data_IF_838078256375
#
_entry.id   IF_838078256375
#
_cell.length_a   1.000
_cell.length_b   1.000
_cell.length_c   1.000
_cell.angle_alpha   90.00
_cell.angle_beta   90.00
_cell.angle_gamma   90.00
#
_symmetry.space_group_name_H-M   'P 1'
#
loop_
_entity.id
_entity.type
_entity.pdbx_description
1 polymer ?
#
# COMPACT_ATOMS: atom_id res chain seq x y z
N UNK A 1 24.76 -49.20 -1.01
CA UNK A 1 24.12 -48.98 -1.56
C UNK A 1 23.44 -49.72 -3.16
N UNK A 2 22.28 -50.10 -2.92
CA UNK A 2 21.70 -50.97 -4.12
C UNK A 2 22.08 -50.32 -5.22
N UNK A 3 22.94 -50.62 -6.52
CA UNK A 3 22.48 -50.27 -7.83
C UNK A 3 21.19 -50.86 -8.34
N UNK A 4 20.49 -49.21 -8.66
CA UNK A 4 19.28 -49.89 -9.51
C UNK A 4 19.73 -50.35 -10.95
N UNK A 5 19.17 -51.43 -11.00
CA UNK A 5 18.62 -52.46 -12.21
C UNK A 5 18.21 -51.32 -13.62
N UNK A 6 19.02 -51.67 -14.70
CA UNK A 6 18.99 -50.72 -16.22
C UNK A 6 17.52 -50.55 -16.66
N UNK A 7 16.28 -51.74 -16.10
CA UNK A 7 14.90 -51.57 -16.29
C UNK A 7 14.04 -50.33 -15.18
N UNK A 8 14.98 -50.21 -13.69
CA UNK A 8 14.31 -49.73 -13.05
C UNK A 8 14.90 -48.17 -13.42
N UNK A 9 16.30 -48.16 -13.78
CA UNK A 9 16.71 -46.26 -14.42
C UNK A 9 15.89 -46.22 -15.26
N UNK A 10 15.23 -46.86 -16.16
CA UNK A 10 14.69 -45.99 -17.75
C UNK A 10 13.16 -45.85 -17.23
N UNK A 11 12.62 -47.08 -16.45
CA UNK A 11 11.47 -46.89 -15.57
C UNK A 11 11.49 -45.20 -15.18
N UNK A 12 12.36 -44.60 -14.30
CA UNK A 12 12.33 -43.63 -13.30
C UNK A 12 12.96 -42.12 -14.23
N UNK A 13 13.45 -42.54 -15.37
CA UNK A 13 13.82 -41.57 -16.28
C UNK A 13 12.27 -41.34 -17.15
N UNK A 14 11.97 -42.40 -17.45
CA UNK A 14 10.51 -41.92 -18.23
C UNK A 14 9.38 -41.04 -17.30
N UNK A 15 9.20 -41.56 -15.99
CA UNK A 15 8.62 -40.89 -14.91
C UNK A 15 8.93 -39.45 -15.00
N UNK A 16 10.42 -39.22 -14.65
CA UNK A 16 10.64 -37.90 -14.74
C UNK A 16 10.31 -37.07 -15.69
N UNK A 17 10.25 -37.83 -17.56
CA UNK A 17 10.06 -37.00 -18.63
C UNK A 17 8.54 -37.05 -18.84
N UNK A 18 7.91 -37.78 -18.24
CA UNK A 18 5.95 -37.19 -18.37
C UNK A 18 6.07 -36.04 -16.95
N UNK A 19 6.53 -36.27 -16.24
CA UNK A 19 6.52 -35.19 -15.36
C UNK A 19 6.99 -33.45 -15.99
N UNK A 20 7.72 -33.62 -16.64
CA UNK A 20 8.70 -32.77 -17.31
C UNK A 20 7.53 -31.83 -18.38
N UNK A 21 7.62 -33.17 -19.07
CA UNK A 21 6.12 -32.90 -20.58
C UNK A 21 4.94 -32.43 -19.98
N UNK A 22 4.27 -32.88 -18.86
CA UNK A 22 2.87 -32.14 -18.41
C UNK A 22 2.79 -30.89 -17.53
N UNK A 23 4.30 -30.80 -16.95
CA UNK A 23 4.60 -29.04 -16.95
C UNK A 23 4.53 -28.47 -17.86
N UNK A 24 5.51 -28.74 -18.97
CA UNK A 24 5.77 -27.62 -19.90
C UNK A 24 4.39 -27.50 -20.93
N UNK A 25 3.59 -28.60 -21.04
CA UNK A 25 2.13 -28.32 -21.56
C UNK A 25 1.26 -27.29 -21.15
N UNK A 26 1.54 -27.32 -19.59
CA UNK A 26 0.76 -25.54 -19.09
C UNK A 26 2.00 -24.53 -19.68
N UNK A 27 3.28 -24.42 -19.87
CA UNK A 27 4.22 -23.58 -19.74
C UNK A 27 3.87 -22.98 -21.25
N UNK A 28 4.11 -23.89 -22.11
CA UNK A 28 4.22 -23.36 -23.79
C UNK A 28 2.47 -22.57 -23.70
N UNK A 29 1.65 -22.42 -23.16
CA UNK A 29 -0.01 -21.97 -23.16
C UNK A 29 0.54 -20.24 -22.87
N UNK A 30 1.66 -20.13 -22.01
CA UNK A 30 2.21 -18.92 -21.27
C UNK A 30 0.77 -18.15 -20.66
N UNK A 31 0.03 -18.98 -20.10
CA UNK A 31 -1.14 -18.95 -19.24
C UNK A 31 -0.90 -17.80 -17.88
N UNK A 32 0.42 -17.82 -17.26
CA UNK A 32 0.35 -16.77 -16.42
C UNK A 32 0.94 -15.24 -17.08
N UNK A 33 1.49 -15.26 -18.20
CA UNK A 33 1.56 -14.14 -18.47
C UNK A 33 -0.02 -13.77 -19.11
N UNK A 34 -0.63 -14.25 -19.96
CA UNK A 34 -2.07 -14.05 -19.69
C UNK A 34 -2.93 -13.17 -18.61
N UNK A 35 -2.77 -14.23 -17.65
CA UNK A 35 -3.88 -13.36 -16.17
C UNK A 35 -2.82 -12.58 -15.82
N UNK A 36 -1.78 -12.37 -15.77
CA UNK A 36 -0.99 -10.86 -14.84
C UNK A 36 -1.52 -10.03 -16.07
N UNK A 37 -1.44 -9.94 -17.33
CA UNK A 37 -2.21 -8.82 -18.51
C UNK A 37 -3.70 -8.84 -17.97
N UNK A 38 -4.28 -9.47 -17.48
CA UNK A 38 -5.62 -9.41 -17.47
C UNK A 38 -6.13 -8.53 -15.90
N UNK A 39 -5.26 -9.36 -14.81
CA UNK A 39 -4.92 -8.33 -13.47
C UNK A 39 -4.63 -6.84 -13.57
N UNK A 40 -3.49 -6.81 -14.89
CA UNK A 40 -2.72 -5.30 -14.86
C UNK A 40 -4.02 -4.20 -15.41
N UNK A 41 -4.90 -5.00 -16.35
CA UNK A 41 -6.16 -4.47 -17.09
C UNK A 41 -6.41 -3.54 -16.14
N UNK A 42 -7.64 -5.25 -15.80
CA UNK A 42 -8.32 -4.50 -14.21
C UNK A 42 -8.13 -3.66 -13.45
N UNK A 43 -6.89 -3.59 -13.06
CA UNK A 43 -6.19 -2.77 -11.92
C UNK A 43 -6.04 -1.39 -12.66
N UNK A 44 -5.53 -0.88 -13.91
CA UNK A 44 -5.35 0.30 -14.77
C UNK A 44 -7.08 0.69 -14.82
N UNK A 45 -7.93 0.16 -15.20
CA UNK A 45 -8.94 0.58 -15.97
C UNK A 45 -10.12 0.98 -14.26
N UNK A 46 -9.33 0.49 -13.13
CA UNK A 46 -10.77 1.16 -11.82
C UNK A 46 -10.01 2.20 -10.95
N UNK A 47 -8.79 2.85 -11.81
CA UNK A 47 -8.08 3.95 -11.10
C UNK A 47 -8.69 4.71 -11.16
N UNK A 48 -9.46 5.82 -12.22
CA UNK A 48 -9.83 6.20 -12.31
C UNK A 48 -11.28 6.40 -11.16
N UNK A 49 -12.25 5.22 -11.34
CA UNK A 49 -13.39 4.70 -10.20
C UNK A 49 -12.81 5.15 -8.83
N UNK A 50 -11.83 4.67 -8.49
CA UNK A 50 -11.47 4.83 -7.51
C UNK A 50 -10.93 6.54 -6.62
N UNK A 51 -10.40 7.10 -7.64
CA UNK A 51 -9.77 8.48 -7.38
C UNK A 51 -11.73 9.00 -7.31
N UNK A 52 -12.24 9.04 -8.51
CA UNK A 52 -13.96 9.48 -8.28
C UNK A 52 -14.28 9.17 -6.80
N UNK A 53 -14.43 8.32 -6.25
CA UNK A 53 -14.92 7.63 -5.41
C UNK A 53 -14.24 8.18 -3.55
N UNK A 54 -12.63 8.56 -3.85
CA UNK A 54 -12.06 9.48 -2.65
C UNK A 54 -12.69 10.96 -2.83
N UNK A 55 -12.85 11.13 -4.07
CA UNK A 55 -13.65 12.50 -4.46
C UNK A 55 -14.70 13.09 -3.87
N UNK A 56 -15.59 12.06 -4.00
CA UNK A 56 -16.98 11.83 -3.48
C UNK A 56 -17.29 11.75 -1.70
N UNK A 57 -15.61 11.03 -1.37
CA UNK A 57 -16.02 11.41 0.34
C UNK A 57 -14.76 12.10 0.30
N UNK A 58 -14.93 13.09 -0.22
CA UNK A 58 -14.40 14.46 0.28
C UNK A 58 -12.71 14.32 0.85
N UNK A 59 -12.17 14.03 -0.55
CA UNK A 59 -10.45 13.86 -0.53
C UNK A 59 -10.63 14.98 -1.68
N UNK A 60 -9.51 16.55 -1.23
CA UNK A 60 -9.23 17.46 -1.65
C UNK A 60 -8.12 17.05 -2.34
N UNK A 61 -7.48 16.45 -2.09
CA UNK A 61 -5.67 16.79 -2.42
C UNK A 61 -5.29 15.83 -3.76
N UNK A 62 -4.39 16.49 -4.17
CA UNK A 62 -3.39 15.26 -4.82
C UNK A 62 -4.46 15.43 -6.29
N UNK A 63 -4.27 16.80 -7.14
CA UNK A 63 -4.99 16.80 -8.57
C UNK A 63 -4.60 16.28 -9.37
N UNK A 64 -3.32 15.52 -9.36
CA UNK A 64 -2.22 15.20 -10.49
C UNK A 64 -3.30 13.37 -10.71
N UNK A 65 -3.88 13.09 -9.63
CA UNK A 65 -4.25 11.22 -9.53
C UNK A 65 -5.67 11.31 -10.63
N UNK A 66 -5.91 12.14 -11.44
CA UNK A 66 -6.81 12.08 -12.46
C UNK A 66 -5.99 11.96 -13.80
N UNK A 67 -5.12 12.94 -13.74
CA UNK A 67 -4.54 12.97 -14.96
C UNK A 67 -3.23 11.62 -14.93
N UNK A 68 -2.93 11.37 -13.70
CA UNK A 68 -2.36 10.21 -13.84
C UNK A 68 -2.72 8.59 -14.21
N UNK A 69 -3.96 8.12 -13.57
CA UNK A 69 -5.07 6.95 -14.09
C UNK A 69 -5.54 7.64 -15.61
N UNK A 70 -5.77 8.79 -16.27
CA UNK A 70 -5.74 8.73 -17.69
C UNK A 70 -4.49 8.58 -18.26
N UNK A 71 -3.52 8.61 -17.75
CA UNK A 71 -2.07 8.77 -18.24
C UNK A 71 -1.57 7.46 -18.46
N UNK A 72 -1.41 6.74 -17.39
CA UNK A 72 -1.87 5.55 -17.36
C UNK A 72 -2.21 4.44 -18.33
N UNK A 73 -3.95 4.36 -18.72
CA UNK A 73 -5.19 3.89 -19.47
C UNK A 73 -4.62 4.27 -20.40
N UNK A 74 -4.07 5.09 -21.01
CA UNK A 74 -3.50 5.80 -22.62
C UNK A 74 -2.65 4.96 -22.67
N UNK A 75 -1.51 4.57 -21.75
CA UNK A 75 -0.22 4.12 -22.21
C UNK A 75 -0.38 2.56 -22.28
N UNK A 76 -1.26 2.06 -21.16
CA UNK A 76 -1.99 0.60 -21.32
C UNK A 76 -2.50 0.14 -22.27
N UNK A 77 -3.59 0.92 -23.20
CA UNK A 77 -3.94 0.28 -24.29
C UNK A 77 -3.34 -0.12 -24.88
N UNK A 78 -2.16 0.35 -26.16
CA UNK A 78 -1.69 0.00 -27.39
C UNK A 78 -0.70 -0.89 -26.30
N UNK A 79 -0.10 -0.71 -25.38
CA UNK A 79 0.65 -1.62 -24.89
C UNK A 79 0.47 -3.06 -24.78
N UNK A 80 -1.07 -3.76 -24.28
CA UNK A 80 -1.71 -4.62 -23.98
C UNK A 80 -1.89 -5.37 -25.67
N UNK A 81 -2.27 -4.81 -26.86
CA UNK A 81 -2.59 -4.98 -27.78
C UNK A 81 -1.16 -5.89 -28.28
N UNK A 82 -0.04 -5.23 -28.11
CA UNK A 82 1.32 -5.45 -28.66
C UNK A 82 1.60 -6.71 -27.87
N UNK A 83 1.61 -6.90 -26.61
CA UNK A 83 1.81 -7.72 -25.26
C UNK A 83 0.96 -8.95 -25.52
N UNK A 84 -0.08 -9.02 -26.05
CA UNK A 84 -1.52 -9.72 -26.16
C UNK A 84 -0.76 -11.10 -28.36
N UNK A 85 -0.55 -10.00 -28.98
CA UNK A 85 -0.06 -9.96 -30.35
C UNK A 85 0.99 -11.28 -29.96
N UNK A 86 2.43 -10.54 -28.84
CA UNK A 86 3.74 -11.32 -28.36
C UNK A 86 3.12 -12.63 -27.71
N UNK A 87 1.91 -12.81 -27.18
CA UNK A 87 1.70 -13.73 -26.40
C UNK A 87 1.44 -14.88 -26.75
N UNK A 88 0.75 -14.44 -27.98
CA UNK A 88 -0.05 -15.31 -29.21
C UNK A 88 1.04 -16.03 -30.16
N UNK A 89 1.76 -14.81 -30.30
CA UNK A 89 2.94 -15.64 -31.24
C UNK A 89 4.39 -16.59 -30.71
N UNK A 90 4.39 -16.33 -29.68
CA UNK A 90 5.35 -17.30 -28.41
C UNK A 90 4.67 -18.13 -28.45
N UNK A 91 3.55 -18.32 -27.74
CA UNK A 91 2.70 -19.48 -27.35
C UNK A 91 2.58 -20.71 -28.59
N UNK A 92 1.86 -20.50 -30.17
CA UNK A 92 2.12 -20.86 -30.98
C UNK A 92 3.47 -21.77 -31.52
N UNK A 93 4.90 -20.36 -31.36
CA UNK A 93 5.82 -21.16 -31.44
C UNK A 93 6.23 -22.48 -30.59
N UNK A 94 6.29 -22.41 -29.05
CA UNK A 94 6.10 -23.00 -28.26
C UNK A 94 6.02 -24.02 -28.41
N UNK A 95 4.19 -24.31 -28.78
CA UNK A 95 2.94 -25.24 -28.89
C UNK A 95 4.03 -26.11 -30.02
N UNK A 96 4.15 -25.88 -31.27
CA UNK A 96 4.76 -26.11 -32.36
C UNK A 96 5.78 -26.80 -32.02
N UNK A 97 7.08 -26.54 -31.10
CA UNK A 97 8.27 -27.15 -30.51
C UNK A 97 7.79 -28.14 -29.77
N UNK A 98 7.10 -28.23 -29.12
CA UNK A 98 6.46 -29.35 -28.17
C UNK A 98 5.75 -30.16 -29.06
N UNK A 99 4.96 -30.64 -29.80
CA UNK A 99 4.58 -31.64 -30.75
C UNK A 99 5.64 -32.93 -30.81
N UNK A 100 6.83 -32.52 -31.93
CA UNK A 100 7.32 -33.44 -32.25
C UNK A 100 8.25 -34.33 -30.87
N UNK A 101 8.20 -33.47 -29.25
CA UNK A 101 8.71 -34.22 -28.46
C UNK A 101 7.77 -35.07 -27.74
N UNK A 102 6.35 -35.03 -27.90
CA UNK A 102 5.33 -35.77 -27.44
C UNK A 102 5.34 -36.71 -28.07
N UNK A 103 5.41 -36.81 -29.84
CA UNK A 103 5.75 -38.18 -30.37
C UNK A 103 7.16 -38.86 -29.95
N UNK A 104 8.12 -38.29 -29.78
CA UNK A 104 8.94 -38.94 -29.48
C UNK A 104 8.82 -39.82 -27.97
N UNK A 105 8.60 -39.06 -27.10
CA UNK A 105 7.67 -39.89 -26.04
C UNK A 105 7.08 -41.55 -26.09
N UNK A 106 6.30 -41.03 -26.97
CA UNK A 106 5.96 -42.34 -27.74
C UNK A 106 6.98 -43.24 -28.32
N UNK A 107 7.73 -43.19 -28.61
CA UNK A 107 8.85 -43.60 -29.65
C UNK A 107 9.45 -44.69 -28.06
N UNK A 108 10.14 -43.65 -27.48
CA UNK A 108 10.51 -44.26 -26.45
C UNK A 108 9.69 -45.01 -25.36
N UNK A 109 8.27 -45.16 -25.02
CA UNK A 109 7.75 -45.84 -24.61
C UNK A 109 7.43 -47.46 -25.23
N UNK A 110 7.19 -47.39 -26.62
CA UNK A 110 7.95 -48.23 -27.45
C UNK A 110 9.13 -48.87 -26.82
N UNK A 111 10.25 -48.45 -27.16
CA UNK A 111 11.20 -48.99 -26.82
C UNK A 111 11.41 -49.55 -25.03
N UNK A 112 10.93 -49.26 -24.00
CA UNK A 112 10.96 -49.59 -22.80
C UNK A 112 10.99 -50.98 -22.45
N UNK A 113 11.10 -52.15 -23.62
CA UNK A 113 11.36 -53.31 -23.57
C UNK A 113 12.94 -53.53 -23.58
N UNK A 114 13.39 -52.80 -24.05
CA UNK A 114 14.77 -52.84 -24.52
C UNK A 114 15.65 -51.64 -23.76
N UNK A 115 15.78 -51.77 -22.47
CA UNK A 115 16.51 -50.58 -22.10
C UNK A 115 17.97 -49.47 -22.58
N UNK A 116 18.51 -50.61 -23.07
CA UNK A 116 19.58 -50.08 -24.39
C UNK A 116 19.00 -49.45 -25.41
N UNK A 117 17.59 -49.78 -25.68
CA UNK A 117 17.34 -48.62 -27.24
C UNK A 117 16.57 -47.31 -26.63
N UNK A 118 16.19 -47.77 -25.32
CA UNK A 118 15.49 -46.60 -24.59
C UNK A 118 16.38 -45.49 -24.00
N UNK A 119 17.53 -45.82 -23.52
CA UNK A 119 17.78 -44.74 -22.58
C UNK A 119 18.63 -43.87 -23.59
N UNK A 120 18.85 -44.05 -24.46
CA UNK A 120 19.43 -42.77 -25.41
C UNK A 120 18.49 -42.08 -25.84
N UNK A 121 17.00 -42.47 -26.41
CA UNK A 121 15.59 -42.00 -26.67
C UNK A 121 15.56 -40.90 -26.01
N UNK A 122 15.80 -41.49 -23.95
CA UNK A 122 15.00 -40.77 -22.95
C UNK A 122 16.03 -39.86 -22.75
N UNK A 123 17.44 -39.71 -23.03
CA UNK A 123 18.30 -39.04 -22.78
C UNK A 123 18.30 -37.33 -23.89
N UNK A 124 17.69 -38.05 -24.91
CA UNK A 124 17.86 -37.02 -26.40
C UNK A 124 16.36 -36.30 -25.91
N UNK A 125 15.80 -36.52 -25.47
CA UNK A 125 14.19 -36.39 -25.08
C UNK A 125 14.38 -35.38 -23.30
N UNK A 126 14.93 -35.72 -22.79
CA UNK A 126 15.23 -34.89 -21.61
C UNK A 126 15.93 -33.37 -22.15
N UNK A 127 17.38 -33.68 -23.03
CA UNK A 127 17.76 -32.28 -23.34
C UNK A 127 17.15 -31.96 -24.09
N UNK A 128 16.27 -32.14 -24.94
CA UNK A 128 15.46 -31.12 -25.94
C UNK A 128 13.72 -30.93 -25.02
N UNK A 129 13.08 -31.15 -24.01
CA UNK A 129 12.32 -30.82 -22.70
C UNK A 129 13.20 -29.67 -22.10
N UNK A 130 14.44 -29.59 -21.46
CA UNK A 130 15.19 -28.42 -21.08
C UNK A 130 15.38 -27.62 -21.70
N UNK A 131 15.68 -27.61 -23.03
CA UNK A 131 15.52 -26.36 -23.85
C UNK A 131 14.83 -25.66 -24.19
N UNK A 132 13.81 -26.17 -24.58
CA UNK A 132 11.98 -25.97 -24.33
C UNK A 132 11.72 -25.13 -23.53
N UNK A 133 12.14 -25.39 -22.27
CA UNK A 133 11.77 -25.22 -20.76
C UNK A 133 12.18 -24.15 -20.83
N UNK A 134 13.65 -23.59 -20.77
CA UNK A 134 14.20 -22.32 -21.46
C UNK A 134 14.06 -21.53 -22.03
N UNK A 135 13.53 -22.08 -23.33
CA UNK A 135 12.79 -21.02 -24.29
C UNK A 135 11.21 -21.04 -24.00
N UNK A 136 10.47 -21.21 -23.09
CA UNK A 136 9.39 -20.75 -22.34
C UNK A 136 9.61 -20.19 -21.59
N UNK A 137 10.51 -19.46 -20.47
CA UNK A 137 11.06 -19.44 -19.61
C UNK A 137 11.64 -17.70 -19.95
N UNK A 138 12.19 -18.04 -21.46
CA UNK A 138 12.86 -16.67 -21.98
C UNK A 138 11.62 -16.13 -22.50
N UNK A 139 10.59 -16.75 -23.03
CA UNK A 139 9.49 -15.78 -24.08
C UNK A 139 8.79 -15.11 -22.36
N UNK A 140 8.54 -15.85 -21.37
CA UNK A 140 7.86 -15.49 -20.50
C UNK A 140 8.54 -14.36 -19.83
N UNK A 141 10.10 -13.78 -19.89
CA UNK A 141 10.45 -12.62 -19.28
C UNK A 141 11.01 -11.57 -20.25
N UNK A 142 10.63 -12.08 -21.83
CA UNK A 142 10.42 -10.90 -22.37
C UNK A 142 9.53 -10.58 -22.50
N UNK A 143 8.24 -11.26 -22.26
CA UNK A 143 6.63 -10.92 -22.24
C UNK A 143 6.62 -10.07 -21.08
N UNK A 144 7.36 -9.90 -19.98
CA UNK A 144 6.91 -9.20 -18.86
C UNK A 144 8.04 -8.19 -19.18
N UNK A 145 8.87 -8.04 -19.80
CA UNK A 145 9.55 -7.08 -19.88
C UNK A 145 9.06 -5.75 -20.49
N UNK A 146 8.23 -5.91 -21.42
CA UNK A 146 7.34 -4.97 -22.44
C UNK A 146 6.67 -4.09 -21.72
N UNK A 147 6.23 -4.75 -20.10
CA UNK A 147 5.00 -3.77 -19.32
C UNK A 147 5.64 -3.82 -17.55
N UNK A 148 6.81 -3.98 -17.50
CA UNK A 148 7.22 -4.12 -15.98
C UNK A 148 7.24 -2.80 -15.89
N UNK A 149 7.80 -1.83 -16.36
CA UNK A 149 7.56 -0.27 -15.84
C UNK A 149 6.03 -0.04 -15.62
N UNK A 150 4.93 -0.27 -16.59
CA UNK A 150 4.05 0.09 -16.61
C UNK A 150 3.15 -0.18 -15.64
N UNK A 151 3.51 -1.88 -14.97
CA UNK A 151 3.14 -2.49 -13.88
C UNK A 151 3.42 -1.57 -12.50
N UNK A 152 5.11 -1.52 -12.72
CA UNK A 152 5.64 -0.53 -11.24
C UNK A 152 5.11 0.62 -11.13
N UNK A 153 4.35 1.46 -11.94
CA UNK A 153 3.72 2.70 -12.07
C UNK A 153 2.37 2.55 -11.43
N UNK A 154 1.59 1.29 -12.30
CA UNK A 154 0.00 1.58 -12.20
C UNK A 154 -0.03 1.01 -10.13
N UNK A 155 1.16 -0.14 -9.76
CA UNK A 155 1.21 -0.61 -8.64
C UNK A 155 1.03 0.38 -7.55
N UNK A 156 2.36 1.27 -7.30
CA UNK A 156 2.80 2.78 -7.16
C UNK A 156 0.87 3.45 -6.51
N UNK A 157 0.47 4.23 -7.64
CA UNK A 157 -0.78 4.57 -7.71
C UNK A 157 -1.77 3.18 -6.81
N UNK A 158 -2.08 2.52 -7.16
CA UNK A 158 -3.14 1.74 -6.89
C UNK A 158 -2.95 1.44 -5.23
N UNK A 159 -1.71 0.97 -4.70
CA UNK A 159 -1.33 0.43 -3.56
C UNK A 159 -1.74 2.47 -2.81
N UNK A 160 -1.16 3.65 -3.28
CA UNK A 160 -1.85 4.68 -2.44
C UNK A 160 -3.05 5.13 -2.56
N UNK A 161 -3.50 4.64 -3.79
CA UNK A 161 -5.26 4.97 -3.38
C UNK A 161 -5.89 3.87 -2.54
N UNK A 162 -5.25 2.73 -2.27
CA UNK A 162 -5.99 1.49 -1.40
C UNK A 162 -5.54 2.12 0.39
N UNK A 163 -4.28 2.78 0.30
CA UNK A 163 -4.16 4.00 1.54
C UNK A 163 -5.23 4.59 2.24
N UNK A 164 -5.25 5.60 0.87
CA UNK A 164 -6.48 6.46 1.13
C UNK A 164 -7.66 6.08 0.98
N UNK A 165 -8.10 5.31 1.12
CA UNK A 165 -9.33 4.54 0.91
C UNK A 165 -9.75 3.87 2.62
N UNK A 166 -8.33 3.23 2.64
CA UNK A 166 -8.78 2.26 4.27
C UNK A 166 -8.24 3.63 5.19
N UNK A 167 -7.99 4.83 4.88
CA UNK A 167 -7.32 6.01 5.93
C UNK A 167 -8.87 7.00 5.88
N UNK A 168 -9.61 7.35 4.99
CA UNK A 168 -11.42 7.78 4.90
C UNK A 168 -12.08 6.39 5.40
N UNK A 169 -11.75 4.99 5.81
CA UNK A 169 -12.89 3.98 6.22
C UNK A 169 -12.28 4.06 7.49
N UNK A 170 -10.98 4.52 8.41
CA UNK A 170 -10.84 4.84 9.34
C UNK A 170 -11.64 5.64 10.39
N UNK A 171 -11.75 6.76 9.00
CA UNK A 171 -12.37 8.24 9.30
C UNK A 171 -13.89 8.16 9.84
N UNK A 172 -14.72 7.36 8.41
CA UNK A 172 -15.55 6.83 9.18
C UNK A 172 -16.43 6.16 10.23
N UNK A 173 -15.63 5.58 10.75
CA UNK A 173 -15.65 4.63 11.84
C UNK A 173 -15.12 5.78 13.35
N UNK A 174 -13.98 6.90 13.23
CA UNK A 174 -14.00 7.61 14.05
C UNK A 174 -14.61 8.61 15.15
N UNK A 175 -14.20 7.89 16.23
CA UNK A 175 -15.09 8.77 17.30
C UNK A 175 -15.46 10.40 17.47
N UNK A 176 -14.61 10.83 16.93
CA UNK A 176 -14.54 12.43 16.33
C UNK A 176 -15.01 12.92 15.14
N UNK A 177 -15.21 14.09 14.77
CA UNK A 177 -15.42 14.51 13.07
C UNK A 177 -14.38 15.15 13.08
N UNK A 178 -14.17 15.94 11.75
CA UNK A 178 -13.15 16.89 11.37
C UNK A 178 -14.00 18.03 11.26
N UNK A 179 -13.68 19.51 11.61
CA UNK A 179 -14.09 20.48 11.45
C UNK A 179 -14.32 20.84 10.14
N UNK A 180 -15.88 22.04 9.98
CA UNK A 180 -15.98 22.53 8.47
C UNK A 180 -14.79 22.71 7.85
N UNK A 181 -14.55 22.20 6.48
CA UNK A 181 -13.30 22.82 5.62
C UNK A 181 -12.05 22.04 5.88
N UNK A 182 -11.84 20.91 6.92
CA UNK A 182 -11.04 21.11 7.59
C UNK A 182 -11.07 19.57 6.87
N UNK A 183 -9.95 18.85 6.50
CA UNK A 183 -9.95 17.42 5.09
C UNK A 183 -8.47 16.57 5.31
N UNK A 184 -9.30 15.24 5.70
CA UNK A 184 -8.39 13.92 5.82
C UNK A 184 -7.11 14.00 4.77
N UNK A 185 -5.96 14.13 5.13
CA UNK A 185 -4.63 14.05 4.29
C UNK A 185 -4.22 12.44 4.14
N UNK A 186 -4.30 11.43 5.25
CA UNK A 186 -3.78 10.59 5.19
C UNK A 186 -3.81 10.02 7.17
N UNK A 187 -4.38 8.89 7.28
CA UNK A 187 -4.16 7.72 8.44
C UNK A 187 -3.06 6.75 7.83
N UNK A 188 -2.86 6.23 9.58
CA UNK A 188 -1.91 4.97 9.72
C UNK A 188 -2.31 4.50 11.11
N UNK A 189 -2.06 2.79 11.34
CA UNK A 189 -1.93 2.71 12.23
C UNK A 189 -0.54 2.54 13.73
N UNK A 190 -0.96 2.89 14.34
CA UNK A 190 0.13 3.46 15.30
C UNK A 190 0.06 2.99 16.89
N UNK A 191 1.19 2.99 17.64
CA UNK A 191 1.34 3.25 19.22
C UNK A 191 1.90 4.14 19.41
N UNK A 192 1.21 5.00 20.57
CA UNK A 192 1.66 6.02 21.02
C UNK A 192 2.46 5.76 21.88
N UNK A 193 3.73 6.25 22.09
CA UNK A 193 4.72 5.59 22.93
C UNK A 193 5.27 6.72 23.89
N UNK A 194 4.62 6.88 25.35
CA UNK A 194 5.55 7.85 26.10
C UNK A 194 6.48 8.68 26.31
N UNK A 195 7.57 7.46 26.48
CA UNK A 195 8.81 7.88 26.51
C UNK A 195 9.78 7.33 25.37
N UNK A 196 9.40 7.13 23.96
CA UNK A 196 9.89 6.91 22.98
C UNK A 196 10.25 5.26 22.75
N UNK A 197 9.72 4.34 23.76
CA UNK A 197 10.24 3.34 24.04
C UNK A 197 8.74 2.64 24.09
N UNK A 198 8.32 1.46 22.94
CA UNK A 198 7.20 0.90 22.86
C UNK A 198 7.30 -0.23 24.27
N UNK A 199 5.97 0.05 25.26
CA UNK A 199 5.59 -1.16 26.39
C UNK A 199 3.97 -1.53 25.82
N UNK A 200 3.83 -2.77 26.48
CA UNK A 200 2.23 -2.86 26.54
C UNK A 200 1.28 -2.44 26.51
N UNK A 201 1.52 -1.69 27.59
CA UNK A 201 0.50 -0.50 28.34
C UNK A 201 0.27 0.96 27.40
N UNK A 202 1.32 1.06 26.34
CA UNK A 202 1.12 2.34 25.75
C UNK A 202 -0.34 1.89 24.70
N UNK A 203 -1.05 3.40 24.13
CA UNK A 203 -2.32 2.90 23.64
C UNK A 203 -2.02 2.63 22.11
N UNK A 204 -2.40 1.72 21.84
CA UNK A 204 -2.82 1.35 20.36
C UNK A 204 -3.85 2.14 19.91
N UNK A 205 -3.72 2.27 18.41
CA UNK A 205 -5.14 3.43 17.65
C UNK A 205 -4.68 3.34 16.38
N UNK A 206 -5.11 4.97 16.20
CA UNK A 206 -5.08 5.23 14.41
C UNK A 206 -4.80 6.71 14.54
N UNK A 207 -3.34 7.32 14.18
CA UNK A 207 -2.86 8.73 14.22
C UNK A 207 -3.55 9.26 12.59
N UNK A 208 -4.08 10.40 12.68
CA UNK A 208 -4.82 11.04 11.64
C UNK A 208 -4.08 12.09 11.31
N UNK A 209 -3.79 12.39 9.70
CA UNK A 209 -3.32 13.84 9.63
C UNK A 209 -4.31 14.35 8.95
N UNK A 210 -4.56 15.75 9.19
CA UNK A 210 -5.62 16.58 8.31
C UNK A 210 -4.85 17.77 7.68
N UNK A 211 -5.15 18.30 7.37
CA UNK A 211 -4.76 19.75 6.77
C UNK A 211 -4.68 20.52 7.51
N UNK A 212 -4.95 20.44 8.85
CA UNK A 212 -4.85 21.12 9.86
C UNK A 212 -4.53 20.70 11.39
N UNK A 213 -5.14 19.45 11.46
CA UNK A 213 -4.42 19.08 12.83
C UNK A 213 -3.96 17.39 12.58
N UNK A 214 -2.99 16.85 13.65
CA UNK A 214 -2.58 15.13 14.23
C UNK A 214 -3.52 15.11 15.04
N UNK A 215 -4.26 14.28 15.04
CA UNK A 215 -5.19 13.84 15.88
C UNK A 215 -4.82 11.82 16.09
N UNK A 216 -5.00 11.33 17.61
CA UNK A 216 -4.55 9.89 17.49
C UNK A 216 -5.88 9.70 18.27
N UNK A 217 -6.35 8.72 17.58
CA UNK A 217 -7.94 8.01 18.03
C UNK A 217 -7.20 6.68 18.65
N UNK A 218 -7.39 6.80 20.09
CA UNK A 218 -6.53 5.31 20.64
C UNK A 218 -8.30 4.38 20.23
N UNK A 219 -7.73 2.85 19.89
CA UNK A 219 -8.87 2.06 19.18
C UNK A 219 -8.13 0.64 19.82
N UNK A 220 -8.17 -0.11 20.57
CA UNK A 220 -7.98 -1.16 21.09
C UNK A 220 -9.02 -2.08 22.31
N UNK A 221 -8.31 -3.26 22.27
CA UNK A 221 -8.98 -4.21 23.23
C UNK A 221 -8.22 -4.27 24.34
N UNK A 222 -8.73 -3.47 25.51
CA UNK A 222 -7.84 -3.76 26.50
C UNK A 222 -8.88 -4.35 27.76
N UNK A 223 -7.60 -5.25 28.40
CA UNK A 223 -8.28 -6.10 29.55
C UNK A 223 -8.60 -5.98 30.95
N UNK A 224 -9.73 -6.22 30.78
CA UNK A 224 -10.60 -5.09 31.96
C UNK A 224 -10.62 -5.88 33.20
N UNK A 225 -10.17 -7.22 33.54
CA UNK A 225 -10.09 -8.28 34.61
C UNK A 225 -9.26 -9.46 34.54
N UNK A 226 -8.11 -10.17 35.04
CA UNK A 226 -7.37 -11.20 35.18
C UNK A 226 -7.40 -12.20 36.26
N UNK A 227 -7.25 -13.31 36.01
CA UNK A 227 -7.74 -13.95 37.14
C UNK A 227 -6.25 -15.10 36.73
N UNK A 228 -5.64 -15.13 37.74
CA UNK A 228 -4.78 -16.06 37.76
C UNK A 228 -3.67 -16.38 36.30
N UNK A 229 -3.20 -14.71 35.98
CA UNK A 229 -2.72 -14.49 34.40
C UNK A 229 -3.40 -14.96 33.39
N UNK A 230 -4.85 -15.09 32.84
CA UNK A 230 -5.69 -15.68 32.18
C UNK A 230 -6.66 -14.54 32.20
N UNK A 231 -6.58 -13.62 31.16
CA UNK A 231 -7.76 -12.22 30.55
C UNK A 231 -8.62 -13.00 30.40
N UNK A 232 -9.87 -12.43 31.63
CA UNK A 232 -11.19 -13.48 31.73
C UNK A 232 -12.30 -12.26 30.62
N UNK A 233 -12.06 -10.72 30.61
CA UNK A 233 -12.79 -10.02 29.84
C UNK A 233 -11.67 -9.09 29.52
N UNK A 234 -12.10 -8.23 28.34
CA UNK A 234 -11.77 -7.31 27.10
C UNK A 234 -12.97 -6.32 26.85
N UNK A 235 -12.32 -5.20 27.16
CA UNK A 235 -13.59 -3.74 26.48
C UNK A 235 -12.54 -3.35 25.45
N UNK A 236 -13.70 -3.20 24.39
CA UNK A 236 -12.93 -2.17 23.42
C UNK A 236 -13.32 -0.57 23.85
N UNK A 237 -11.85 0.11 23.86
CA UNK A 237 -11.74 1.36 24.22
C UNK A 237 -11.40 1.74 22.55
N UNK A 238 -12.23 3.06 22.37
CA UNK A 238 -12.28 4.02 21.53
C UNK A 238 -12.35 5.52 22.04
N UNK A 239 -11.33 6.37 22.25
CA UNK A 239 -11.43 7.64 22.40
C UNK A 239 -10.53 8.33 21.78
N UNK A 240 -11.05 10.11 21.29
CA UNK A 240 -9.41 10.48 20.91
C UNK A 240 -8.71 10.66 22.23
N UNK A 241 -7.35 10.30 21.65
CA UNK A 241 -6.62 10.63 22.83
C UNK A 241 -5.68 12.34 22.89
N UNK A 242 -5.44 12.65 21.74
CA UNK A 242 -4.80 13.29 21.76
C UNK A 242 -5.48 14.29 20.32
N UNK A 243 -4.95 15.34 19.98
CA UNK A 243 -5.59 16.16 19.07
C UNK A 243 -4.48 17.67 19.32
N UNK A 244 -3.66 17.73 18.51
CA UNK A 244 -2.98 19.04 18.39
C UNK A 244 -2.75 19.61 16.70
N UNK A 245 -2.94 21.15 16.24
CA UNK A 245 -2.83 21.75 15.50
C UNK A 245 -1.34 22.02 14.81
N UNK A 246 -1.58 21.26 13.63
CA UNK A 246 -0.35 21.26 12.97
C UNK A 246 0.91 22.97 12.92
N UNK A 247 0.33 23.29 13.37
CA UNK A 247 1.08 25.19 13.11
C UNK A 247 1.93 24.88 14.75
N UNK A 248 1.73 24.13 15.70
CA UNK A 248 2.32 24.32 17.47
C UNK A 248 3.40 23.22 16.78
N UNK A 249 3.44 22.49 15.75
CA UNK A 249 4.97 21.35 15.32
C UNK A 249 5.96 22.40 15.31
N UNK A 250 7.32 22.06 15.93
CA UNK A 250 8.55 22.74 16.24
C UNK A 250 9.28 22.25 15.44
N UNK A 251 9.19 20.77 15.76
CA UNK A 251 10.50 19.98 15.20
C UNK A 251 9.83 18.36 14.65
N UNK A 252 10.26 17.73 13.64
CA UNK A 252 9.73 16.55 13.62
C UNK A 252 10.87 15.69 13.03
N UNK A 253 10.83 14.87 13.38
CA UNK A 253 11.87 13.82 13.17
C UNK A 253 11.26 12.50 13.02
N UNK A 254 11.81 11.70 11.74
CA UNK A 254 11.83 10.54 11.56
C UNK A 254 12.69 9.40 11.39
N UNK A 255 12.76 8.38 11.86
CA UNK A 255 13.75 7.70 12.84
C UNK A 255 13.20 6.08 12.50
N UNK A 256 14.10 5.13 12.48
CA UNK A 256 13.96 3.70 12.14
C UNK A 256 14.71 2.99 13.24
N UNK A 257 14.10 2.51 13.84
CA UNK A 257 14.55 1.53 15.34
C UNK A 257 14.39 0.34 15.05
N UNK A 258 14.36 -0.99 16.25
CA UNK A 258 14.30 -1.96 16.58
C UNK A 258 15.65 -2.76 15.75
N UNK A 259 15.49 -4.16 16.02
CA UNK A 259 16.94 -4.74 16.20
C UNK A 259 17.56 -4.79 14.81
N UNK A 260 16.75 -4.90 13.71
CA UNK A 260 17.30 -4.81 12.65
C UNK A 260 16.37 -3.45 11.17
N UNK A 261 16.67 -2.05 12.32
CA UNK A 261 16.02 -0.82 11.65
C UNK A 261 14.94 -1.02 10.72
N UNK A 262 13.51 -1.31 11.05
CA UNK A 262 12.59 -1.90 10.41
C UNK A 262 10.93 -1.77 10.96
N UNK A 263 11.14 -0.75 12.31
CA UNK A 263 10.06 -0.09 13.08
C UNK A 263 10.47 1.79 11.99
N UNK A 264 8.96 1.62 12.11
CA UNK A 264 9.06 3.13 11.86
C UNK A 264 8.43 4.15 12.93
N UNK A 265 9.56 5.34 13.34
CA UNK A 265 8.93 5.92 14.09
C UNK A 265 8.67 7.60 14.06
N UNK A 266 7.86 8.27 14.42
CA UNK A 266 7.42 9.82 14.68
C UNK A 266 8.44 10.06 15.58
N UNK A 267 9.13 11.22 15.76
CA UNK A 267 9.10 12.07 17.24
C UNK A 267 8.39 13.31 16.63
N UNK A 268 7.97 14.21 17.64
CA UNK A 268 7.28 15.66 17.41
C UNK A 268 7.64 16.31 18.76
N UNK A 269 7.76 17.09 18.49
CA UNK A 269 8.24 18.33 19.64
C UNK A 269 7.39 19.90 19.07
N UNK A 270 7.06 20.37 20.24
CA UNK A 270 5.92 21.21 19.82
C UNK A 270 6.48 22.41 20.76
N UNK A 271 5.52 23.63 20.14
CA UNK A 271 5.82 25.10 21.14
C UNK A 271 5.12 25.25 21.95
N UNK A 272 5.26 26.25 22.61
CA UNK A 272 4.54 27.00 23.40
C UNK A 272 3.01 26.81 23.04
N UNK A 273 2.46 26.24 24.42
CA UNK A 273 0.31 26.67 24.20
C UNK A 273 0.13 25.54 23.53
N UNK A 274 1.24 24.18 22.90
CA UNK A 274 0.29 22.83 23.07
C UNK A 274 0.10 22.15 23.95
N UNK A 275 -0.82 20.94 23.98
CA UNK A 275 -1.25 20.15 25.17
C UNK A 275 0.19 19.12 25.62
N UNK A 276 1.03 18.78 24.70
CA UNK A 276 2.13 18.07 24.96
C UNK A 276 3.28 18.79 24.58
N UNK A 277 4.25 18.43 25.18
CA UNK A 277 5.88 19.00 25.25
C UNK A 277 6.46 18.19 23.80
N UNK A 278 6.19 16.96 23.63
CA UNK A 278 6.61 15.93 23.00
C UNK A 278 5.54 14.44 22.49
N UNK A 279 5.75 14.20 21.48
CA UNK A 279 5.00 12.89 21.25
C UNK A 279 6.12 11.87 20.20
N UNK A 280 5.97 10.60 20.55
CA UNK A 280 6.19 9.42 19.61
C UNK A 280 5.48 8.78 19.28
N UNK A 281 5.31 8.48 17.89
CA UNK A 281 4.60 7.39 17.66
C UNK A 281 5.11 6.40 16.95
N UNK A 282 5.16 5.10 16.97
CA UNK A 282 5.33 4.10 16.33
C UNK A 282 4.39 3.73 15.02
N UNK A 283 4.79 3.56 13.84
CA UNK A 283 3.65 3.65 12.58
C UNK A 283 3.99 1.83 12.80
N UNK A 284 2.69 1.18 12.25
CA UNK A 284 2.48 -0.03 11.57
C UNK A 284 1.78 0.22 9.64
N UNK A 285 2.81 -0.02 9.42
CA UNK A 285 3.02 -1.05 7.86
C UNK A 285 2.83 0.38 6.71
N UNK A 286 3.11 1.44 7.34
CA UNK A 286 4.00 3.16 6.48
C UNK A 286 5.52 3.40 7.42
N UNK A 287 6.14 3.76 5.61
CA UNK A 287 6.88 4.61 6.33
C UNK A 287 7.42 6.04 7.23
N UNK A 288 7.89 6.01 7.93
CA UNK A 288 8.02 7.22 8.93
C UNK A 288 8.74 8.42 8.20
N UNK A 289 9.19 8.04 7.02
CA UNK A 289 10.03 9.46 5.90
C UNK A 289 9.09 9.65 5.27
N UNK A 290 8.00 9.02 4.79
CA UNK A 290 6.84 9.55 4.15
C UNK A 290 5.67 10.18 4.64
N UNK A 291 5.96 9.84 6.16
CA UNK A 291 4.83 10.69 7.04
C UNK A 291 5.42 12.02 7.10
N UNK A 292 6.89 11.76 7.59
CA UNK A 292 7.79 13.63 7.37
C UNK A 292 7.80 14.34 6.64
N UNK A 293 7.76 13.60 5.46
CA UNK A 293 7.40 14.27 4.07
C UNK A 293 6.05 15.26 4.30
N UNK A 294 4.83 14.28 4.11
CA UNK A 294 3.45 14.76 4.30
C UNK A 294 2.95 15.32 4.69
N UNK A 295 3.60 15.47 6.47
CA UNK A 295 3.37 16.99 7.26
C UNK A 295 4.36 17.74 6.84
N UNK A 296 5.39 17.76 6.22
CA UNK A 296 6.01 18.69 5.74
C UNK A 296 5.26 19.41 4.54
N UNK A 297 4.60 18.89 3.79
CA UNK A 297 4.20 19.63 2.83
C UNK A 297 3.15 19.89 3.09
N UNK A 298 2.02 19.93 4.00
CA UNK A 298 0.93 19.99 4.85
C UNK A 298 1.45 21.77 5.71
N UNK A 299 2.72 21.29 6.68
CA UNK A 299 3.03 22.94 6.76
C UNK A 299 3.84 23.93 6.19
N UNK A 300 4.11 23.41 4.94
CA UNK A 300 4.41 24.46 3.86
C UNK A 300 2.94 24.79 2.88
N UNK A 301 2.23 24.30 3.12
CA UNK A 301 0.68 24.81 2.17
C UNK A 301 1.08 24.61 0.66
N UNK A 302 1.93 23.37 0.74
CA UNK A 302 2.15 22.77 -1.25
C UNK A 302 0.99 21.96 -1.03
N UNK A 303 0.32 21.12 0.08
CA UNK A 303 -0.77 20.37 -0.04
C UNK A 303 -2.36 21.43 -0.54
N UNK A 304 -2.16 22.12 0.47
CA UNK A 304 -2.91 23.49 -0.50
C UNK A 304 -3.14 24.15 -1.60
N UNK A 305 -2.05 23.87 -2.41
CA UNK A 305 -1.85 24.54 -3.80
C UNK A 305 -2.47 22.92 -4.55
N UNK A 306 -1.96 22.20 -4.18
CA UNK A 306 -1.72 20.79 -4.96
C UNK A 306 -3.71 20.10 -4.72
N UNK A 307 -4.68 21.00 -4.48
CA UNK A 307 -5.65 20.33 -4.13
C UNK A 307 -6.81 20.39 -5.56
N UNK A 308 -7.08 19.38 -5.81
CA UNK A 308 -8.45 19.08 -6.94
C UNK A 308 -9.84 20.30 -6.33
N UNK A 309 -10.11 19.78 -5.23
CA UNK A 309 -11.10 20.94 -4.37
C UNK A 309 -10.79 21.74 -4.14
N UNK A 310 -11.05 22.86 -4.36
CA UNK A 310 -10.72 24.42 -3.37
C UNK A 310 -11.53 24.84 -2.23
N UNK A 311 -10.64 25.49 -0.99
CA UNK A 311 -10.85 25.66 0.02
C UNK A 311 -11.45 26.52 0.05
N UNK A 312 -12.87 26.61 0.57
CA UNK A 312 -14.06 27.99 0.83
C UNK A 312 -13.11 29.18 1.28
N UNK A 313 -13.15 30.13 0.43
CA UNK A 313 -12.13 31.65 0.81
C UNK A 313 -13.18 32.46 1.74
N UNK A 314 -14.23 32.21 2.32
CA UNK A 314 -15.21 32.49 3.71
C UNK A 314 -14.35 31.84 4.24
N UNK A 315 -14.05 31.05 4.90
CA UNK A 315 -13.33 30.48 5.73
C UNK A 315 -11.75 30.59 6.00
N UNK A 316 -11.39 30.77 4.78
CA UNK A 316 -9.81 31.34 5.07
C UNK A 316 -10.05 32.97 5.77
N UNK A 317 -10.63 33.40 4.90
CA UNK A 317 -10.86 35.39 5.49
C UNK A 317 -11.10 35.23 6.78
N UNK A 318 -12.19 34.38 7.23
CA UNK A 318 -11.95 34.28 9.32
C UNK A 318 -10.70 34.10 9.71
N UNK A 319 -10.34 32.92 9.36
CA UNK A 319 -9.07 32.99 10.08
C UNK A 319 -8.69 33.83 10.47
N UNK A 320 -7.89 34.95 8.81
CA UNK A 320 -6.71 35.62 8.60
C UNK A 320 -7.74 37.19 9.52
N UNK A 321 -8.70 37.37 9.22
CA UNK A 321 -9.60 38.54 10.59
C UNK A 321 -9.88 38.07 11.81
N UNK A 322 -9.25 36.78 12.42
CA UNK A 322 -10.34 36.45 13.59
C UNK A 322 -9.33 37.66 14.82
N UNK A 323 -9.95 38.42 15.51
CA UNK A 323 -9.06 39.26 16.53
C UNK A 323 -8.42 38.50 17.28
N UNK A 324 -7.05 39.03 17.40
CA UNK A 324 -5.76 38.90 18.54
C UNK A 324 -6.02 39.34 19.88
N UNK A 325 -6.60 39.72 19.66
CA UNK A 325 -6.65 40.73 21.25
C UNK A 325 -8.31 40.32 22.00
N UNK A 326 -8.86 39.79 22.68
CA UNK A 326 -10.10 39.31 23.51
C UNK A 326 -11.05 40.78 23.59
N UNK A 327 -11.91 41.06 23.21
CA UNK A 327 -12.83 42.32 23.01
C UNK A 327 -13.21 42.38 24.79
N UNK A 328 -13.64 41.37 25.49
CA UNK A 328 -13.81 41.65 26.99
C UNK A 328 -13.08 42.16 27.46
N UNK A 329 -11.92 41.75 28.11
CA UNK A 329 -10.59 41.81 28.51
C UNK A 329 -9.21 42.47 28.14
N UNK A 330 -9.08 42.41 26.80
CA UNK A 330 -8.36 42.99 26.43
C UNK A 330 -6.86 41.93 26.26
N UNK A 331 -7.00 40.93 27.10
CA UNK A 331 -5.73 39.94 26.64
C UNK A 331 -5.31 39.86 25.65
N UNK A 332 -4.29 39.34 25.25
CA UNK A 332 -3.73 38.78 23.98
C UNK A 332 -4.07 37.17 23.46
N UNK A 333 -4.87 37.25 22.68
CA UNK A 333 -4.83 35.33 21.80
C UNK A 333 -3.61 34.96 21.16
N UNK A 334 -3.38 34.21 21.82
CA UNK A 334 -2.32 33.42 21.49
C UNK A 334 -2.13 31.59 21.01
N UNK A 335 -3.68 31.70 20.87
CA UNK A 335 -4.12 29.62 20.78
C UNK A 335 -4.28 30.35 19.21
N UNK A 336 -3.78 28.97 18.54
CA UNK A 336 -3.96 28.74 17.04
C UNK A 336 -5.83 28.62 16.46
N UNK A 337 -5.83 29.39 15.92
CA UNK A 337 -7.34 29.39 15.56
C UNK A 337 -7.02 28.29 13.73
N UNK A 338 -8.35 27.70 13.97
CA UNK A 338 -8.29 26.53 12.72
C UNK A 338 -9.76 27.12 12.54
N UNK A 339 -9.54 26.72 10.91
CA UNK A 339 -10.87 26.75 9.94
C UNK A 339 -11.87 25.88 10.22
N UNK A 340 -13.11 26.73 9.96
CA UNK A 340 -14.28 26.02 10.38
C UNK A 340 -14.47 25.93 11.98
N UNK A 341 -13.62 26.55 13.13
CA UNK A 341 -14.02 26.75 14.58
C UNK A 341 -15.16 28.15 13.82
N UNK A 342 -16.05 28.25 15.06
CA UNK A 342 -16.70 29.20 15.11
C UNK A 342 -16.58 30.35 16.52
N UNK A 343 -15.81 29.86 17.74
CA UNK A 343 -15.62 30.35 18.61
C UNK A 343 -14.34 29.55 18.96
N UNK A 344 -13.68 30.54 20.22
CA UNK A 344 -12.93 29.93 20.74
C UNK A 344 -12.96 30.81 21.94
N UNK A 345 -12.73 30.56 23.53
CA UNK A 345 -12.29 30.43 24.54
C UNK A 345 -10.97 31.65 24.87
N UNK A 346 -11.74 32.69 25.65
CA UNK A 346 -10.13 33.62 25.82
C UNK A 346 -9.72 32.91 27.40
N UNK A 347 -8.44 32.83 27.10
CA UNK A 347 -7.04 31.86 28.20
C UNK A 347 -7.25 32.95 29.49
N UNK A 348 -7.48 34.28 29.69
CA UNK A 348 -7.05 35.45 30.18
C UNK A 348 -8.94 34.93 31.40
N UNK A 349 -10.21 34.93 30.36
CA UNK A 349 -11.13 35.65 31.26
C UNK A 349 -11.99 34.45 30.92
N UNK A 350 -11.98 33.70 30.21
CA UNK A 350 -13.01 32.73 30.13
C UNK A 350 -13.64 32.82 28.59
N UNK A 351 -13.86 33.95 28.33
CA UNK A 351 -15.13 34.49 27.69
C UNK A 351 -15.03 34.32 26.31
N UNK A 352 -16.39 33.53 26.10
CA UNK A 352 -16.44 32.74 24.48
C UNK A 352 -16.33 34.46 23.56
N UNK A 353 -15.41 34.17 22.35
CA UNK A 353 -15.32 35.10 21.32
C UNK A 353 -15.44 34.08 20.14
N UNK A 354 -16.93 34.54 19.39
CA UNK A 354 -17.03 34.43 17.87
C UNK A 354 -15.88 34.72 17.05
N UNK A 355 -15.69 33.61 16.29
CA UNK A 355 -14.83 34.22 14.60
C UNK A 355 -15.71 34.22 13.50
#
# INVERSE_FOLDING_TARGET
MATQSPQEQVNSQLNNIRWSLEKLQKQVKLTSARDRIEDLDTKIKGLAQRVLSLRNRGYPFERILESQSGDLLKKWQPLRQAVQIQINQQSTLLENALRPLEAKLGQAVNATRSPAMAAPILKSLAAELDNLENKASAAESTISGMYDQLEAEANKVFSHLLQLEWAYTCLDQACFKLMPTEALVMAVKAVWTRDGREDKDDPDGILYLTDQRLLFEQKEEVATKKVLFVTTERKMVQQLACEVPLALIQDLQATKQGMFKNEDHLNLTFKSGAPYQQMHFHLDGQNCNDWKSLINRVLSGEMTKDRAIAVDQVEVEKVKNAPTICPSCGGTIQQVILRGQESIHCEFCGGVIRL
#
